data_IF_127531303451
#
_entry.id   IF_127531303451
#
_cell.length_a   1.000
_cell.length_b   1.000
_cell.length_c   1.000
_cell.angle_alpha   90.00
_cell.angle_beta   90.00
_cell.angle_gamma   90.00
#
_symmetry.space_group_name_H-M   'P 1'
#
loop_
_entity.id
_entity.type
_entity.pdbx_description
1 polymer ?
#
# COMPACT_ATOMS: atom_id res chain seq x y z
N UNK A 1 -30.33 18.39 -8.90
CA UNK A 1 -30.40 17.45 -10.10
C UNK A 1 -28.78 16.85 -10.41
N UNK A 2 -28.58 15.92 -9.81
CA UNK A 2 -27.57 15.07 -10.24
C UNK A 2 -27.33 14.49 -11.22
N UNK A 3 -26.36 14.91 -12.03
CA UNK A 3 -25.84 14.71 -13.45
C UNK A 3 -25.00 13.29 -13.18
N UNK A 4 -24.95 12.03 -13.46
CA UNK A 4 -24.35 10.92 -13.99
C UNK A 4 -22.62 11.18 -14.35
N UNK A 5 -22.11 10.28 -13.39
CA UNK A 5 -20.80 10.32 -13.52
C UNK A 5 -20.18 9.31 -14.24
N UNK A 6 -20.24 9.49 -15.63
CA UNK A 6 -19.84 8.74 -17.30
C UNK A 6 -17.96 8.54 -16.90
N UNK A 7 -17.90 8.35 -16.38
CA UNK A 7 -16.34 8.21 -16.25
C UNK A 7 -16.17 6.80 -16.74
N UNK A 8 -16.43 6.25 -17.50
CA UNK A 8 -15.88 4.96 -18.55
C UNK A 8 -15.03 5.45 -19.78
N UNK A 9 -14.06 5.72 -19.17
CA UNK A 9 -13.09 6.16 -20.28
C UNK A 9 -12.94 4.55 -21.28
N UNK A 10 -13.38 4.69 -22.61
CA UNK A 10 -13.45 3.73 -23.32
C UNK A 10 -11.94 4.20 -24.18
N UNK A 11 -10.90 3.58 -23.77
CA UNK A 11 -9.32 4.09 -24.06
C UNK A 11 -9.78 3.70 -25.62
N UNK A 12 -9.94 4.69 -26.76
CA UNK A 12 -9.90 5.09 -28.10
C UNK A 12 -8.32 4.65 -28.63
N UNK A 13 -8.16 3.76 -28.59
CA UNK A 13 -6.53 3.28 -29.06
C UNK A 13 -6.96 2.15 -30.28
N UNK A 14 -7.85 2.81 -31.50
CA UNK A 14 -8.43 1.59 -32.74
C UNK A 14 -7.41 0.88 -33.60
N UNK A 15 -6.08 1.07 -33.14
CA UNK A 15 -5.21 0.33 -33.82
C UNK A 15 -4.45 -0.53 -33.89
N UNK A 16 -4.36 -0.90 -32.34
CA UNK A 16 -3.62 -2.38 -32.01
C UNK A 16 -4.48 -3.68 -30.82
N UNK A 17 -6.21 -3.33 -31.16
CA UNK A 17 -7.09 -3.94 -30.62
C UNK A 17 -7.35 -5.46 -31.15
N UNK A 18 -6.60 -5.27 -32.68
CA UNK A 18 -7.66 -6.25 -33.86
C UNK A 18 -6.19 -7.48 -33.46
N UNK A 19 -4.98 -6.74 -33.37
CA UNK A 19 -3.96 -7.72 -32.56
C UNK A 19 -4.12 -8.28 -31.73
N UNK A 20 -4.37 -7.95 -30.72
CA UNK A 20 -4.11 -8.46 -29.03
C UNK A 20 -5.51 -8.77 -28.51
N UNK A 21 -7.04 -8.50 -29.50
CA UNK A 21 -8.26 -8.90 -28.62
C UNK A 21 -9.27 -9.39 -29.56
N UNK A 22 -9.81 -10.56 -29.68
CA UNK A 22 -10.92 -11.52 -30.40
C UNK A 22 -11.91 -11.13 -29.38
N UNK A 23 -12.14 -10.57 -28.59
CA UNK A 23 -13.31 -10.32 -27.99
C UNK A 23 -13.97 -9.01 -28.28
N UNK A 24 -15.38 -8.81 -29.13
CA UNK A 24 -15.86 -8.05 -30.11
C UNK A 24 -16.78 -7.42 -29.07
N UNK A 25 -17.23 -7.26 -27.93
CA UNK A 25 -18.58 -7.39 -26.88
C UNK A 25 -18.06 -6.57 -25.02
N UNK A 26 -16.75 -7.62 -24.90
CA UNK A 26 -16.58 -7.08 -23.67
C UNK A 26 -15.25 -7.61 -23.30
N UNK A 27 -14.22 -6.06 -23.44
CA UNK A 27 -12.92 -6.28 -23.20
C UNK A 27 -12.81 -5.93 -21.85
N UNK A 28 -11.12 -5.99 -21.36
CA UNK A 28 -10.45 -5.65 -19.88
C UNK A 28 -10.99 -3.64 -19.88
N UNK A 29 -11.63 -3.39 -19.58
CA UNK A 29 -12.12 -1.91 -19.20
C UNK A 29 -11.24 -1.44 -18.06
N UNK A 30 -10.38 -0.19 -18.20
CA UNK A 30 -9.89 0.55 -17.33
C UNK A 30 -10.55 1.72 -16.98
N UNK A 31 -11.08 1.53 -15.51
CA UNK A 31 -11.83 2.75 -14.95
C UNK A 31 -10.84 3.56 -14.92
N UNK A 32 -10.68 4.43 -15.08
CA UNK A 32 -10.18 6.03 -14.58
C UNK A 32 -10.16 6.96 -13.83
N UNK A 33 -9.34 7.10 -12.97
CA UNK A 33 -9.74 8.02 -11.91
C UNK A 33 -10.34 9.72 -12.65
N UNK A 34 -10.91 10.39 -11.97
CA UNK A 34 -11.45 11.27 -12.34
C UNK A 34 -10.23 12.58 -12.41
N UNK A 35 -10.14 13.52 -13.16
CA UNK A 35 -9.15 14.27 -13.60
C UNK A 35 -8.78 15.21 -11.95
N UNK A 36 -9.97 16.12 -11.51
CA UNK A 36 -9.61 16.53 -10.01
C UNK A 36 -8.48 15.61 -9.07
N UNK A 37 -9.10 14.50 -8.83
CA UNK A 37 -8.88 13.41 -7.43
C UNK A 37 -7.40 12.97 -8.48
N UNK A 38 -7.01 12.37 -9.59
CA UNK A 38 -5.78 12.44 -10.17
C UNK A 38 -4.99 13.35 -10.10
N UNK A 39 -5.06 14.76 -10.25
CA UNK A 39 -4.28 15.66 -10.01
C UNK A 39 -3.69 15.76 -8.57
N UNK A 40 -5.28 16.06 -7.83
CA UNK A 40 -4.95 16.76 -6.04
C UNK A 40 -3.85 15.51 -5.40
N UNK A 41 -3.98 14.01 -5.88
CA UNK A 41 -3.17 12.90 -5.52
C UNK A 41 -1.51 13.08 -6.39
N UNK A 42 -2.04 13.51 -7.30
CA UNK A 42 0.02 13.99 -7.50
C UNK A 42 0.33 14.89 -7.09
N UNK A 43 -0.13 16.12 -6.72
CA UNK A 43 0.64 17.35 -5.85
C UNK A 43 0.74 16.70 -4.64
N UNK A 44 -0.30 15.88 -3.74
CA UNK A 44 0.52 15.64 -2.07
C UNK A 44 1.46 14.53 -2.78
N UNK A 45 1.73 13.23 -3.35
CA UNK A 45 3.22 12.48 -3.67
C UNK A 45 4.01 13.71 -4.05
N UNK A 46 3.85 14.28 -4.73
CA UNK A 46 4.94 15.58 -4.92
C UNK A 46 5.09 16.13 -3.35
N UNK A 47 4.44 16.96 -3.03
CA UNK A 47 5.08 16.88 -1.52
C UNK A 47 5.24 15.81 -0.48
N UNK A 48 4.85 15.34 -0.84
CA UNK A 48 5.62 13.86 0.37
C UNK A 48 6.80 13.73 0.14
N UNK A 49 7.59 13.64 -1.45
CA UNK A 49 8.98 13.79 -1.41
C UNK A 49 9.98 14.76 -1.01
N UNK A 50 9.00 15.99 -0.78
CA UNK A 50 10.08 16.99 0.24
C UNK A 50 10.99 16.58 1.50
N UNK A 51 11.49 17.03 2.01
CA UNK A 51 12.24 16.69 3.31
C UNK A 51 10.94 17.56 4.40
N UNK A 52 11.20 18.38 4.20
CA UNK A 52 10.07 19.09 5.65
C UNK A 52 8.91 18.29 5.61
N UNK A 53 7.84 17.61 4.45
CA UNK A 53 6.72 16.94 4.46
C UNK A 53 7.71 15.57 5.48
N UNK A 54 8.87 14.75 4.79
CA UNK A 54 9.15 14.15 5.28
C UNK A 54 9.60 13.97 7.23
N UNK A 55 9.94 14.96 7.59
CA UNK A 55 10.15 15.35 8.61
C UNK A 55 8.96 15.23 9.55
N UNK A 56 8.22 15.99 9.16
CA UNK A 56 6.65 16.17 9.73
C UNK A 56 6.06 14.34 9.95
N UNK A 57 5.88 13.56 8.74
CA UNK A 57 5.49 12.43 8.81
C UNK A 57 6.33 11.40 9.48
N UNK A 58 7.32 11.36 10.10
CA UNK A 58 8.38 10.61 10.47
C UNK A 58 7.75 10.15 11.92
N UNK A 59 7.21 11.02 13.07
CA UNK A 59 6.50 10.23 14.06
C UNK A 59 5.29 9.39 13.60
N UNK A 60 4.19 9.37 12.81
CA UNK A 60 3.33 8.77 11.92
C UNK A 60 4.02 7.73 11.18
N UNK A 61 5.37 7.60 10.42
CA UNK A 61 6.09 6.71 9.90
C UNK A 61 6.41 4.95 10.68
N UNK A 62 6.37 5.81 11.95
CA UNK A 62 7.13 4.70 13.07
C UNK A 62 5.97 4.42 13.92
N UNK A 63 5.06 5.00 13.76
CA UNK A 63 3.85 4.49 14.28
C UNK A 63 3.38 3.40 13.15
N UNK A 64 2.78 3.46 12.23
CA UNK A 64 2.19 2.99 10.93
C UNK A 64 3.30 1.78 10.44
N UNK A 65 4.52 1.96 10.60
CA UNK A 65 5.73 0.52 10.51
C UNK A 65 5.45 -0.35 11.96
N UNK A 66 5.05 0.40 12.59
CA UNK A 66 5.01 -0.83 14.06
C UNK A 66 3.60 -1.63 13.78
N UNK A 67 2.57 -0.82 13.51
CA UNK A 67 1.28 -1.78 12.77
C UNK A 67 1.41 -2.58 12.17
N UNK A 68 1.92 -2.24 11.08
CA UNK A 68 2.35 -2.96 10.17
C UNK A 68 2.86 -4.21 10.59
N UNK A 69 4.40 -3.58 11.51
CA UNK A 69 4.86 -4.89 11.56
C UNK A 69 4.11 -6.03 12.74
N UNK A 70 3.44 -5.66 13.37
CA UNK A 70 2.62 -6.44 14.14
C UNK A 70 1.80 -7.55 13.69
N UNK A 71 0.75 -6.73 12.67
CA UNK A 71 -0.23 -7.48 12.04
C UNK A 71 0.43 -8.79 10.65
N UNK A 72 1.60 -8.54 10.32
CA UNK A 72 2.57 -9.18 9.52
C UNK A 72 3.32 -10.63 10.46
N UNK A 73 3.94 -10.45 11.60
CA UNK A 73 4.56 -11.22 12.49
C UNK A 73 3.54 -11.75 13.03
N UNK A 74 2.67 -11.65 14.23
CA UNK A 74 1.94 -11.82 15.03
C UNK A 74 0.33 -12.78 14.79
N UNK A 75 -0.29 -12.69 13.00
CA UNK A 75 -1.31 -12.47 13.36
C UNK A 75 -2.54 -11.70 14.32
N UNK A 76 -2.41 -10.70 14.51
CA UNK A 76 -3.40 -9.92 15.85
C UNK A 76 -4.49 -10.10 15.06
N UNK A 77 -4.67 -9.96 13.78
CA UNK A 77 -6.29 -9.79 13.35
C UNK A 77 -7.30 -10.49 14.11
N UNK A 78 -6.82 -11.67 14.02
CA UNK A 78 -7.56 -12.84 14.37
C UNK A 78 -7.55 -13.75 15.58
N UNK A 79 -7.86 -13.53 16.86
CA UNK A 79 -7.72 -14.10 17.83
C UNK A 79 -8.06 -15.91 17.94
N UNK A 80 -7.05 -16.26 18.21
CA UNK A 80 -6.72 -17.63 18.65
C UNK A 80 -7.74 -18.24 19.49
N UNK A 81 -7.46 -17.67 20.32
CA UNK A 81 -8.25 -18.00 21.97
C UNK A 81 -9.56 -17.10 21.89
N UNK A 82 -10.41 -17.97 22.62
CA UNK A 82 -11.39 -17.57 23.24
C UNK A 82 -12.05 -17.48 24.61
N UNK A 83 -12.65 -15.74 24.76
CA UNK A 83 -12.52 -15.48 26.23
C UNK A 83 -11.17 -14.23 26.11
N UNK A 84 -12.16 -13.29 27.41
CA UNK A 84 -11.07 -11.80 27.12
C UNK A 84 -9.70 -12.02 27.88
N UNK A 85 -9.90 -12.47 28.83
CA UNK A 85 -8.55 -13.03 29.70
C UNK A 85 -7.62 -13.78 28.62
N UNK A 86 -7.54 -14.45 27.91
CA UNK A 86 -6.90 -15.45 27.48
C UNK A 86 -6.54 -14.44 25.60
N UNK A 87 -7.29 -13.76 25.31
CA UNK A 87 -7.11 -12.71 24.22
C UNK A 87 -5.94 -11.57 25.10
N UNK A 88 -6.46 -10.97 26.31
CA UNK A 88 -4.86 -10.11 26.64
C UNK A 88 -3.56 -10.44 26.62
N UNK A 89 -3.85 -11.79 27.17
CA UNK A 89 -2.67 -12.56 27.37
C UNK A 89 -1.65 -12.91 25.94
N UNK A 90 -2.77 -13.13 24.58
CA UNK A 90 -2.25 -13.32 23.62
C UNK A 90 -1.64 -12.18 23.10
N UNK A 91 -2.28 -10.76 23.21
CA UNK A 91 -1.68 -9.74 22.63
C UNK A 91 -0.39 -8.74 23.58
N UNK A 92 -0.74 -9.40 25.15
CA UNK A 92 0.38 -8.84 25.36
C UNK A 92 1.85 -9.28 24.83
N UNK A 93 1.64 -11.07 24.69
CA UNK A 93 2.78 -11.74 23.89
C UNK A 93 3.00 -11.22 22.88
N UNK A 94 2.12 -10.82 21.92
CA UNK A 94 2.31 -10.33 21.02
C UNK A 94 3.27 -9.08 20.91
N UNK A 95 2.61 -7.98 21.66
CA UNK A 95 3.26 -6.63 21.94
C UNK A 95 4.72 -7.06 22.49
N UNK A 96 4.98 -7.79 23.46
CA UNK A 96 6.65 -8.23 23.91
C UNK A 96 7.43 -9.10 22.50
N UNK A 97 7.20 -9.91 22.26
CA UNK A 97 7.61 -10.37 20.74
C UNK A 97 8.35 -8.89 19.85
N UNK A 98 7.25 -8.34 19.55
CA UNK A 98 7.61 -6.98 18.93
C UNK A 98 8.63 -6.31 19.33
N UNK A 99 8.37 -5.99 20.77
CA UNK A 99 9.51 -5.25 21.30
C UNK A 99 11.13 -5.91 21.20
N UNK A 100 10.96 -7.36 21.48
CA UNK A 100 12.11 -7.89 21.23
C UNK A 100 12.53 -8.12 20.14
N UNK A 101 11.91 -8.24 18.96
CA UNK A 101 12.67 -8.10 17.93
C UNK A 101 12.70 -6.94 17.29
N UNK A 102 12.73 -5.49 17.92
CA UNK A 102 13.33 -4.55 17.57
C UNK A 102 14.06 -3.94 18.51
N UNK A 103 14.59 -4.56 19.61
CA UNK A 103 15.40 -4.36 19.89
C UNK A 103 16.91 -4.96 19.50
N UNK A 104 16.26 -6.75 19.29
CA UNK A 104 17.50 -6.62 18.64
C UNK A 104 17.68 -6.79 17.19
N UNK A 105 17.02 -6.20 16.41
CA UNK A 105 17.03 -5.20 15.06
C UNK A 105 18.14 -4.14 15.36
N UNK A 106 17.96 -3.11 16.80
CA UNK A 106 18.73 -1.72 16.98
C UNK A 106 19.87 -2.43 17.51
N UNK A 107 19.84 -3.62 18.64
CA UNK A 107 21.16 -4.35 18.88
C UNK A 107 22.52 -4.56 17.59
N UNK A 108 22.09 -5.24 16.73
CA UNK A 108 22.15 -5.99 15.74
C UNK A 108 22.67 -4.89 14.44
N UNK A 109 21.59 -3.44 14.87
CA UNK A 109 22.47 -2.37 13.55
C UNK A 109 21.56 -3.13 12.26
N UNK A 110 20.12 -4.10 12.31
CA UNK A 110 20.15 -4.98 11.43
C UNK A 110 18.51 -3.84 11.15
N UNK A 111 18.11 -3.25 9.70
CA UNK A 111 17.32 -2.34 9.46
C UNK A 111 15.63 -3.32 9.77
N UNK A 112 14.97 -2.92 10.65
CA UNK A 112 13.96 -3.55 10.59
C UNK A 112 12.59 -3.66 10.10
N UNK A 113 12.79 -3.25 8.68
CA UNK A 113 12.11 -4.11 7.70
C UNK A 113 12.74 -2.74 6.34
N UNK A 114 12.45 -3.42 4.82
CA UNK A 114 12.52 -2.81 3.84
C UNK A 114 11.11 -2.75 3.14
N UNK A 115 11.35 -1.63 2.70
CA UNK A 115 10.19 -1.50 1.83
C UNK A 115 9.61 -2.34 0.44
N UNK A 116 8.69 -2.60 0.69
CA UNK A 116 7.88 -3.65 -0.04
C UNK A 116 8.41 -2.96 -1.31
N UNK A 117 8.41 -3.50 -2.38
CA UNK A 117 8.54 -3.47 -3.30
C UNK A 117 7.99 -4.40 -4.26
N UNK A 118 6.92 -3.54 -4.73
CA UNK A 118 6.01 -4.16 -5.45
C UNK A 118 6.10 -4.77 -6.69
N UNK A 119 5.62 -5.94 -7.28
CA UNK A 119 6.06 -6.74 -8.45
C UNK A 119 6.11 -5.25 -9.83
N UNK A 120 5.33 -4.66 -9.83
CA UNK A 120 5.04 -3.11 -10.88
C UNK A 120 6.33 -2.58 -10.93
N UNK A 121 6.71 -2.10 -9.28
CA UNK A 121 7.86 -1.48 -8.98
C UNK A 121 9.20 -1.91 -9.33
N UNK A 122 9.37 -3.06 -9.25
CA UNK A 122 10.32 -3.99 -9.60
C UNK A 122 10.89 -3.96 -10.96
N UNK A 123 9.48 -3.77 -11.85
CA UNK A 123 9.93 -3.92 -13.26
C UNK A 123 10.34 -2.65 -13.72
N UNK A 124 9.88 -1.96 -13.12
CA UNK A 124 9.75 -0.18 -13.63
C UNK A 124 11.27 0.60 -13.54
N UNK A 125 11.92 -0.24 -14.76
CA UNK A 125 13.44 0.19 -14.86
C UNK A 125 13.71 0.05 -16.45
N UNK A 126 12.86 -0.62 -17.46
CA UNK A 126 13.26 -0.92 -18.75
C UNK A 126 12.45 0.39 -20.14
N UNK A 127 11.51 1.05 -19.43
CA UNK A 127 10.93 1.20 -20.21
C UNK A 127 10.82 3.52 -20.27
N UNK A 128 11.83 3.81 -19.40
CA UNK A 128 11.95 4.94 -18.99
C UNK A 128 13.59 5.40 -20.03
N UNK A 129 13.89 4.85 -20.68
CA UNK A 129 15.31 4.81 -21.98
C UNK A 129 14.44 4.85 -23.02
#
# INVERSE_FOLDING_TARGET
>A
MVTLNDAVIAIHSVAQHTACTRSQRSGRQLTLQPRHLHDTLRQARAEQQTPAWKHTYRARAGIEATIHQTTAVTGIHQARYTGLSKVTLEHTFAATAINLIRLHAWWTNTPLQRTRTTHLNRLDLTLAA
#
